data_IF_515991140424
#
_entry.id   IF_515991140424
#
_cell.length_a   1.000
_cell.length_b   1.000
_cell.length_c   1.000
_cell.angle_alpha   90.00
_cell.angle_beta   90.00
_cell.angle_gamma   90.00
#
_symmetry.space_group_name_H-M   'P 1'
#
loop_
_entity.id
_entity.type
_entity.pdbx_description
1 polymer ?
#
# COMPACT_ATOMS: atom_id res chain seq x y z
N UNK A 1 -17.47 29.75 23.22
CA UNK A 1 -17.59 30.29 21.97
C UNK A 1 -16.77 29.95 21.29
N UNK A 2 -16.56 28.72 20.50
CA UNK A 2 -14.94 28.63 19.77
C UNK A 2 -15.55 29.82 18.23
N UNK A 3 -14.57 30.47 18.12
CA UNK A 3 -14.22 31.45 16.92
C UNK A 3 -14.11 30.17 15.72
N UNK A 4 -14.88 30.45 14.56
CA UNK A 4 -14.69 29.26 13.42
C UNK A 4 -13.28 29.84 12.72
N UNK A 5 -12.52 30.73 13.31
CA UNK A 5 -10.95 30.80 13.08
C UNK A 5 -10.18 29.71 13.66
N UNK A 6 -10.67 29.16 14.62
CA UNK A 6 -9.95 28.14 15.53
C UNK A 6 -9.41 26.94 14.46
N UNK A 7 -8.39 26.02 14.68
CA UNK A 7 -7.81 24.84 13.96
C UNK A 7 -8.26 23.79 14.22
N UNK A 8 -9.29 24.14 15.19
CA UNK A 8 -10.09 22.69 15.83
C UNK A 8 -11.50 22.80 15.37
N UNK A 9 -11.88 23.74 14.31
CA UNK A 9 -13.21 23.89 14.32
C UNK A 9 -13.74 22.37 13.27
N UNK A 10 -14.80 21.94 13.33
CA UNK A 10 -15.52 20.90 13.03
C UNK A 10 -15.04 20.59 11.21
N UNK A 11 -15.06 22.10 10.62
CA UNK A 11 -14.59 22.46 9.39
C UNK A 11 -13.27 22.06 8.91
N UNK A 12 -12.65 22.62 9.98
CA UNK A 12 -10.96 22.60 9.28
C UNK A 12 -10.28 21.74 9.93
N UNK A 13 -10.93 20.52 10.72
CA UNK A 13 -10.66 19.02 10.92
C UNK A 13 -10.65 18.14 9.92
N UNK A 14 -11.82 18.46 9.69
CA UNK A 14 -12.36 17.39 7.80
C UNK A 14 -11.89 17.88 6.82
N UNK A 15 -11.48 19.39 6.73
CA UNK A 15 -10.29 19.65 5.59
C UNK A 15 -9.64 19.18 5.76
N UNK A 16 -8.71 18.91 7.26
CA UNK A 16 -7.21 18.48 7.37
C UNK A 16 -7.66 17.60 6.89
N UNK A 17 -7.95 16.14 7.78
CA UNK A 17 -8.43 14.60 7.65
C UNK A 17 -8.30 14.52 6.33
N UNK A 18 -9.30 14.81 5.41
CA UNK A 18 -9.70 14.82 3.67
C UNK A 18 -8.55 15.34 3.06
N UNK A 19 -7.45 16.04 3.57
CA UNK A 19 -6.41 15.87 2.83
C UNK A 19 -5.13 15.02 2.99
N UNK A 20 -5.40 15.03 4.65
CA UNK A 20 -4.58 13.67 5.00
C UNK A 20 -4.84 12.04 4.20
N UNK A 21 -5.90 12.17 4.36
CA UNK A 21 -6.43 10.60 3.30
C UNK A 21 -5.87 10.52 1.87
N UNK A 22 -6.12 12.07 1.03
CA UNK A 22 -5.96 11.92 -0.23
C UNK A 22 -4.14 12.21 -0.59
N UNK A 23 -3.77 12.29 0.57
CA UNK A 23 -2.14 12.48 0.71
C UNK A 23 -1.84 11.05 0.53
N UNK A 24 -2.35 10.26 1.48
CA UNK A 24 -1.84 8.87 1.83
C UNK A 24 -2.20 7.99 0.53
N UNK A 25 -3.87 8.32 -0.15
CA UNK A 25 -3.52 7.51 -1.20
C UNK A 25 -3.22 7.35 -2.47
N UNK A 26 -2.58 8.96 -2.32
CA UNK A 26 -2.29 9.30 -4.04
C UNK A 26 -0.44 8.87 -3.92
N UNK A 27 0.19 9.22 -2.51
CA UNK A 27 1.72 9.02 -2.19
C UNK A 27 2.09 7.74 -1.77
N UNK A 28 1.14 7.08 -0.36
CA UNK A 28 1.61 6.05 0.13
C UNK A 28 1.44 4.65 -1.01
N UNK A 29 0.08 4.37 -1.18
CA UNK A 29 -0.47 3.66 -2.09
C UNK A 29 0.38 2.76 -3.12
N UNK A 30 0.58 4.34 -4.09
CA UNK A 30 1.71 3.83 -5.32
C UNK A 30 3.22 3.74 -5.00
N UNK A 31 3.63 4.26 -3.77
CA UNK A 31 5.02 3.82 -3.16
C UNK A 31 5.32 2.48 -2.76
N UNK A 32 4.11 2.14 -1.84
CA UNK A 32 4.19 1.02 -1.10
C UNK A 32 4.45 -0.26 -2.13
N UNK A 33 3.49 -0.07 -2.84
CA UNK A 33 2.68 -1.04 -4.26
C UNK A 33 3.75 -2.01 -4.70
N UNK A 34 4.65 -1.38 -5.42
CA UNK A 34 5.80 -2.30 -6.14
C UNK A 34 6.92 -3.16 -5.43
N UNK A 35 7.00 -2.57 -3.74
CA UNK A 35 7.59 -3.77 -3.02
C UNK A 35 6.49 -4.55 -2.46
N UNK A 36 5.24 -4.69 -1.92
CA UNK A 36 4.95 -5.15 -1.90
C UNK A 36 4.19 -6.21 -3.05
N UNK A 37 4.00 -6.11 -4.52
CA UNK A 37 4.05 -6.74 -5.38
C UNK A 37 5.23 -7.47 -5.68
N UNK A 38 6.56 -7.08 -5.19
CA UNK A 38 7.74 -7.85 -5.73
C UNK A 38 7.91 -9.05 -4.47
N UNK A 39 7.54 -8.64 -3.25
CA UNK A 39 7.38 -9.78 -2.19
C UNK A 39 6.60 -10.89 -3.02
N UNK A 40 5.59 -10.57 -3.29
CA UNK A 40 4.30 -11.38 -3.97
C UNK A 40 4.50 -12.11 -5.25
N UNK A 41 5.87 -11.71 -5.82
CA UNK A 41 6.16 -12.14 -6.72
C UNK A 41 7.04 -13.41 -6.58
N UNK A 42 8.06 -12.91 -5.47
CA UNK A 42 9.12 -13.76 -5.06
C UNK A 42 8.59 -14.96 -3.99
N UNK A 43 7.68 -14.68 -3.26
CA UNK A 43 6.91 -16.10 -2.41
C UNK A 43 6.62 -16.70 -3.70
N UNK A 44 5.55 -16.58 -5.05
CA UNK A 44 4.92 -17.16 -5.55
C UNK A 44 5.99 -17.56 -6.23
N UNK A 45 7.19 -17.22 -6.86
CA UNK A 45 8.64 -17.96 -7.42
C UNK A 45 8.89 -19.16 -6.12
N UNK A 46 8.83 -18.97 -5.31
CA UNK A 46 9.29 -19.93 -4.32
C UNK A 46 8.31 -21.30 -4.55
N UNK A 47 7.12 -20.49 -4.60
CA UNK A 47 6.16 -22.02 -4.28
C UNK A 47 6.71 -22.68 -5.25
N UNK A 48 6.72 -21.84 -6.74
CA UNK A 48 6.86 -23.23 -8.04
C UNK A 48 8.64 -23.40 -8.03
N UNK A 49 9.43 -23.38 -6.84
CA UNK A 49 10.81 -23.23 -6.93
C UNK A 49 11.67 -22.93 -7.53
N UNK A 50 11.46 -21.81 -7.94
CA UNK A 50 12.48 -21.23 -9.28
C UNK A 50 13.86 -21.13 -8.12
N UNK A 51 13.72 -20.59 -7.22
CA UNK A 51 14.84 -20.19 -6.56
C UNK A 51 15.79 -21.37 -6.27
N UNK A 52 15.24 -22.98 -6.58
CA UNK A 52 16.24 -23.88 -6.27
C UNK A 52 17.21 -24.13 -7.12
N UNK A 53 17.28 -23.95 -8.54
CA UNK A 53 18.19 -24.35 -9.45
C UNK A 53 19.23 -23.35 -9.57
N UNK A 54 18.67 -21.88 -9.14
CA UNK A 54 19.37 -20.86 -9.29
C UNK A 54 21.29 -20.73 -8.83
N UNK A 55 21.83 -20.51 -9.12
CA UNK A 55 23.63 -20.11 -8.90
C UNK A 55 23.39 -18.80 -7.54
N UNK A 56 24.42 -18.63 -6.64
CA UNK A 56 24.10 -17.88 -5.31
C UNK A 56 24.09 -16.48 -6.32
N UNK A 57 25.02 -15.98 -7.65
CA UNK A 57 25.27 -14.98 -7.87
C UNK A 57 23.79 -14.14 -8.92
N UNK A 58 23.36 -15.55 -9.62
CA UNK A 58 21.83 -15.11 -10.43
C UNK A 58 20.77 -14.94 -9.46
N UNK A 59 20.42 -15.64 -8.21
CA UNK A 59 19.75 -15.12 -7.24
C UNK A 59 19.77 -13.81 -6.47
N UNK A 60 21.48 -13.17 -6.33
CA UNK A 60 21.47 -11.90 -6.24
C UNK A 60 21.40 -10.59 -7.28
N UNK A 61 21.63 -11.32 -8.64
CA UNK A 61 21.23 -10.42 -9.97
C UNK A 61 20.11 -10.07 -9.70
N UNK A 62 18.90 -11.15 -9.92
CA UNK A 62 17.57 -11.22 -9.98
C UNK A 62 16.88 -10.41 -8.58
N UNK A 63 17.25 -10.84 -7.13
CA UNK A 63 16.43 -10.05 -6.33
C UNK A 63 17.10 -8.52 -6.54
N UNK A 64 18.04 -7.99 -6.68
CA UNK A 64 18.91 -7.07 -6.79
C UNK A 64 18.20 -6.03 -7.84
N UNK A 65 17.90 -6.17 -9.35
CA UNK A 65 17.12 -5.84 -10.25
C UNK A 65 15.81 -5.98 -9.82
N UNK A 66 15.09 -6.53 -9.24
CA UNK A 66 13.91 -6.13 -8.82
C UNK A 66 13.89 -5.31 -7.67
N UNK A 67 14.70 -5.47 -6.95
CA UNK A 67 14.51 -3.88 -5.76
C UNK A 67 14.47 -2.93 -6.58
N UNK A 68 16.10 -2.66 -7.56
CA UNK A 68 16.06 -1.81 -8.30
C UNK A 68 14.77 -0.96 -8.94
N UNK A 69 14.04 -1.72 -9.59
CA UNK A 69 13.21 -1.87 -10.55
C UNK A 69 11.72 -1.18 -9.69
N UNK A 70 11.98 -2.26 -8.09
CA UNK A 70 10.59 -1.51 -7.10
C UNK A 70 11.04 0.31 -6.57
N UNK A 71 12.03 0.56 -6.32
CA UNK A 71 12.94 1.60 -6.05
C UNK A 71 11.96 2.70 -7.48
N UNK A 72 12.83 2.28 -8.38
CA UNK A 72 12.53 3.43 -9.55
C UNK A 72 10.76 3.74 -9.91
N UNK A 73 10.26 2.58 -9.66
CA UNK A 73 8.65 2.53 -9.68
C UNK A 73 8.25 3.62 -8.52
N UNK A 74 8.41 3.10 -7.25
CA UNK A 74 8.37 4.06 -6.26
C UNK A 74 8.99 5.81 -6.18
N UNK A 75 10.38 5.85 -6.86
CA UNK A 75 10.62 7.26 -7.20
C UNK A 75 9.85 7.81 -8.37
N UNK A 76 9.19 7.09 -9.23
CA UNK A 76 8.44 7.69 -10.19
C UNK A 76 7.05 7.83 -10.40
N UNK A 77 6.23 7.04 -8.90
CA UNK A 77 4.91 7.29 -8.21
C UNK A 77 4.97 8.93 -7.30
N UNK A 78 6.85 8.68 -6.52
CA UNK A 78 6.88 10.19 -5.95
C UNK A 78 7.22 11.22 -6.39
N UNK A 79 7.76 11.30 -8.31
CA UNK A 79 8.10 12.18 -8.36
C UNK A 79 6.51 12.36 -9.20
N UNK A 80 5.37 11.78 -9.39
CA UNK A 80 4.32 12.28 -10.38
C UNK A 80 3.01 12.39 -9.19
N UNK A 81 3.41 12.38 -7.74
CA UNK A 81 2.58 12.90 -6.70
C UNK A 81 2.05 14.25 -6.67
N UNK A 82 0.83 14.52 -7.15
CA UNK A 82 0.47 15.84 -6.96
C UNK A 82 -0.25 16.18 -5.55
N UNK A 83 0.12 17.31 -5.17
CA UNK A 83 -0.57 17.83 -3.60
C UNK A 83 -2.13 18.24 -4.46
N UNK A 84 -3.09 17.15 -3.06
CA UNK A 84 -4.93 17.70 -3.52
C UNK A 84 -5.21 19.10 -3.25
N UNK A 85 -5.40 19.53 -4.58
CA UNK A 85 -6.18 21.06 -4.88
C UNK A 85 -6.92 21.28 -3.91
N UNK A 86 -7.67 22.44 -3.92
CA UNK A 86 -8.29 23.00 -2.61
C UNK A 86 -9.76 22.60 -2.77
N UNK A 87 -10.32 22.92 -4.27
CA UNK A 87 -11.46 22.77 -5.13
C UNK A 87 -11.60 20.75 -4.67
N UNK A 88 -10.77 20.17 -5.13
CA UNK A 88 -10.91 18.16 -4.40
C UNK A 88 -10.83 18.27 -3.27
N UNK A 89 -10.24 18.64 -2.30
CA UNK A 89 -10.60 18.61 -1.01
C UNK A 89 -11.99 18.59 -0.80
N UNK A 90 -12.67 19.87 -0.73
CA UNK A 90 -13.73 20.45 -0.72
C UNK A 90 -15.01 19.48 -1.35
N UNK A 91 -14.65 19.51 -2.31
CA UNK A 91 -15.72 18.25 -3.25
C UNK A 91 -15.58 16.84 -2.54
N UNK A 92 -14.37 16.34 -2.42
CA UNK A 92 -14.28 15.20 -1.68
C UNK A 92 -15.08 15.09 -0.53
N UNK A 93 -14.61 16.27 0.74
CA UNK A 93 -15.81 16.25 1.62
C UNK A 93 -17.73 16.56 1.80
N UNK A 94 -17.74 17.18 0.72
CA UNK A 94 -18.78 17.25 -0.03
C UNK A 94 -20.00 16.10 -0.24
N UNK A 95 -19.32 15.17 -0.72
CA UNK A 95 -19.74 14.30 -1.50
C UNK A 95 -19.93 12.80 -0.26
N UNK A 96 -18.52 12.66 1.05
CA UNK A 96 -18.83 11.87 1.93
C UNK A 96 -19.75 12.68 2.97
N UNK A 97 -20.34 13.56 2.76
CA UNK A 97 -21.58 14.30 3.97
C UNK A 97 -22.39 14.05 3.22
N UNK A 98 -22.80 13.96 1.99
CA UNK A 98 -23.96 14.12 1.04
C UNK A 98 -24.15 15.61 1.14
N UNK A 99 -23.66 16.92 1.04
CA UNK A 99 -23.72 17.85 0.99
C UNK A 99 -23.45 18.36 -0.61
N UNK A 100 -23.69 19.62 -0.36
CA UNK A 100 -23.21 20.79 -2.05
C UNK A 100 -22.06 21.20 -1.73
N UNK A 101 -21.20 21.65 -2.58
CA UNK A 101 -19.97 21.99 -2.44
C UNK A 101 -20.18 23.72 -1.44
N UNK A 102 -21.27 24.27 -2.37
CA UNK A 102 -21.57 25.28 -1.90
C UNK A 102 -21.93 25.63 -0.40
N UNK A 103 -22.77 24.31 0.32
CA UNK A 103 -22.84 24.70 1.44
C UNK A 103 -21.03 24.74 2.51
N UNK A 104 -20.68 23.83 2.00
CA UNK A 104 -19.44 23.58 3.34
C UNK A 104 -18.25 25.11 3.03
N UNK A 105 -18.52 26.27 1.68
CA UNK A 105 -18.11 27.36 1.40
C UNK A 105 -18.90 28.18 2.85
N UNK A 106 -20.29 28.24 2.57
CA UNK A 106 -21.12 28.71 3.51
C UNK A 106 -21.00 28.41 5.02
N UNK A 107 -20.22 27.04 5.31
CA UNK A 107 -19.77 26.74 7.00
C UNK A 107 -19.19 27.57 7.33
N UNK A 108 -18.13 28.25 6.41
CA UNK A 108 -16.83 29.13 6.81
C UNK A 108 -17.47 30.10 7.73
N UNK A 109 -18.48 30.80 7.08
CA UNK A 109 -19.16 32.00 8.00
C UNK A 109 -19.95 31.46 8.67
N UNK A 110 -20.83 29.94 9.51
CA UNK A 110 -21.82 29.79 10.22
C UNK A 110 -21.25 29.59 11.50
N UNK A 111 -21.76 30.17 12.56
CA UNK A 111 -21.11 30.07 13.69
C UNK A 111 -21.43 28.84 14.73
N UNK A 112 -22.26 27.78 13.88
CA UNK A 112 -22.73 26.50 14.67
C UNK A 112 -22.12 25.38 13.07
N UNK A 113 -21.34 24.73 13.35
CA UNK A 113 -20.82 24.00 12.07
C UNK A 113 -21.62 22.38 12.61
N UNK A 114 -22.57 21.55 11.39
CA UNK A 114 -22.53 20.48 12.04
C UNK A 114 -21.32 19.29 11.72
N UNK A 115 -21.50 17.84 12.74
CA UNK A 115 -20.01 17.20 12.44
C UNK A 115 -19.78 16.62 11.39
N UNK A 116 -18.39 16.70 10.49
CA UNK A 116 -18.29 16.40 9.80
C UNK A 116 -17.83 14.75 9.56
N UNK A 117 -18.43 13.82 8.56
CA UNK A 117 -17.56 12.79 8.32
C UNK A 117 -16.40 13.17 7.43
N UNK A 118 -15.37 12.53 7.93
CA UNK A 118 -14.64 12.32 7.11
C UNK A 118 -14.38 11.17 6.24
N UNK A 119 -14.16 10.99 5.18
CA UNK A 119 -14.56 10.12 4.27
C UNK A 119 -13.25 8.61 4.57
N UNK A 120 -13.79 7.54 4.17
CA UNK A 120 -12.45 6.48 4.48
C UNK A 120 -11.48 6.52 2.87
N UNK A 121 -10.63 5.70 2.90
CA UNK A 121 -9.66 5.30 1.73
C UNK A 121 -10.36 5.03 0.90
N UNK A 122 -10.14 5.72 -0.83
CA UNK A 122 -11.02 4.90 -1.67
C UNK A 122 -9.96 5.10 -2.76
N UNK A 123 -8.69 4.81 -2.79
CA UNK A 123 -7.98 4.51 -3.73
C UNK A 123 -7.92 3.02 -4.27
N UNK A 124 -8.00 3.62 -5.64
CA UNK A 124 -7.58 2.21 -6.59
C UNK A 124 -6.45 2.21 -6.96
N UNK A 125 -6.13 0.62 -6.63
CA UNK A 125 -4.75 0.14 -6.71
C UNK A 125 -4.33 -0.28 -8.25
N UNK A 126 -5.60 0.04 -8.89
CA UNK A 126 -5.19 0.12 -10.40
C UNK A 126 -3.90 1.28 -11.48
N UNK A 127 -4.15 2.54 -10.91
CA UNK A 127 -3.08 3.16 -11.19
C UNK A 127 -2.02 2.75 -10.71
N UNK A 128 -1.07 2.15 -9.91
CA UNK A 128 -0.01 1.25 -10.03
C UNK A 128 0.40 -0.06 -9.96
N UNK A 129 -0.65 -0.58 -10.74
CA UNK A 129 -0.49 -1.95 -11.54
C UNK A 129 -0.83 -1.62 -13.03
N UNK A 130 -0.02 -0.77 -13.89
CA UNK A 130 -1.08 -0.75 -15.60
C UNK A 130 -0.62 -2.11 -16.51
N UNK A 131 -0.06 -3.26 -15.50
CA UNK A 131 0.47 -4.17 -16.39
C UNK A 131 -0.53 -5.86 -15.31
N UNK A 132 -1.45 -5.16 -14.51
CA UNK A 132 -2.11 -6.18 -13.69
C UNK A 132 -1.51 -7.25 -13.01
N UNK A 133 -0.11 -7.40 -12.58
CA UNK A 133 0.89 -7.76 -12.33
C UNK A 133 0.02 -8.64 -10.85
N UNK A 134 -0.77 -7.89 -10.09
CA UNK A 134 -1.48 -8.57 -9.36
C UNK A 134 -2.23 -9.57 -10.17
N UNK A 135 -2.97 -9.71 -10.20
CA UNK A 135 -4.11 -10.80 -10.97
C UNK A 135 -3.35 -11.97 -11.63
N UNK A 136 -1.90 -11.39 -12.25
CA UNK A 136 -0.87 -12.75 -12.72
C UNK A 136 -0.25 -13.41 -11.81
N UNK A 137 0.17 -12.65 -10.62
CA UNK A 137 0.69 -13.38 -9.21
C UNK A 137 -0.47 -14.59 -8.86
N UNK A 138 -1.44 -13.51 -8.53
CA UNK A 138 -2.75 -14.23 -7.90
C UNK A 138 -2.91 -15.69 -8.71
N UNK A 139 -3.37 -15.55 -10.03
CA UNK A 139 -3.33 -16.78 -11.11
C UNK A 139 -2.14 -17.91 -10.83
N UNK A 140 -1.27 -17.63 -10.62
CA UNK A 140 0.35 -18.24 -10.72
C UNK A 140 0.09 -18.55 -9.14
N UNK A 141 -0.33 -18.20 -7.94
CA UNK A 141 -0.48 -18.29 -6.87
C UNK A 141 -1.36 -19.84 -6.69
N UNK A 142 -2.37 -19.62 -6.96
CA UNK A 142 -4.06 -20.16 -7.70
C UNK A 142 -3.89 -21.85 -7.78
N UNK A 143 -2.93 -21.55 -9.47
CA UNK A 143 -2.61 -22.42 -10.19
C UNK A 143 -1.52 -23.16 -9.23
N UNK A 144 -0.49 -22.97 -8.57
CA UNK A 144 0.43 -23.57 -8.35
C UNK A 144 0.41 -24.21 -6.56
N UNK A 145 -0.86 -23.67 -6.50
CA UNK A 145 -1.34 -24.61 -5.30
C UNK A 145 -2.50 -25.90 -5.59
N UNK A 146 -3.31 -25.29 -6.64
CA UNK A 146 -4.31 -26.54 -7.48
C UNK A 146 -2.86 -27.28 -7.79
N UNK A 147 -1.97 -27.32 -8.55
CA UNK A 147 -0.90 -28.37 -9.38
C UNK A 147 -0.12 -28.97 -8.02
N UNK A 148 0.25 -28.27 -7.39
CA UNK A 148 1.67 -28.61 -6.28
C UNK A 148 1.19 -29.05 -4.78
N UNK A 149 -0.44 -28.81 -4.57
CA UNK A 149 -0.81 -29.54 -2.92
C UNK A 149 -0.33 -28.01 -2.15
N UNK A 150 -0.45 -27.93 -0.84
CA UNK A 150 0.10 -27.31 0.07
C UNK A 150 1.60 -27.42 0.47
N UNK A 151 2.09 -26.18 -0.41
CA UNK A 151 3.52 -25.74 -0.18
C UNK A 151 4.01 -25.87 1.19
N UNK A 152 5.37 -26.00 2.06
CA UNK A 152 6.11 -25.28 2.77
C UNK A 152 6.71 -24.76 3.14
N UNK A 153 6.44 -24.03 4.13
CA UNK A 153 6.91 -22.59 4.64
C UNK A 153 8.29 -22.29 3.71
N UNK A 154 9.37 -23.49 3.68
CA UNK A 154 10.40 -23.36 3.82
C UNK A 154 10.47 -23.16 2.45
N UNK A 155 9.91 -23.39 1.48
CA UNK A 155 10.16 -23.71 -0.09
C UNK A 155 9.42 -22.22 -0.39
N UNK A 156 8.18 -21.57 0.38
CA UNK A 156 8.03 -19.84 0.24
C UNK A 156 8.85 -19.09 0.60
N UNK A 157 9.50 -19.31 1.68
CA UNK A 157 10.43 -18.31 2.15
C UNK A 157 12.59 -18.70 1.36
N UNK A 158 12.25 -19.52 0.32
CA UNK A 158 13.87 -19.96 -0.22
C UNK A 158 14.01 -18.92 -1.31
N UNK A 159 13.33 -17.72 -1.41
CA UNK A 159 12.93 -16.68 -2.30
C UNK A 159 13.95 -15.31 -1.91
N UNK A 160 13.84 -15.34 -0.33
CA UNK A 160 14.36 -14.26 0.20
C UNK A 160 15.64 -15.01 1.28
N UNK A 161 15.91 -16.37 1.26
CA UNK A 161 17.49 -16.71 1.87
C UNK A 161 18.16 -16.11 0.40
N UNK A 162 18.89 -14.97 0.80
CA UNK A 162 20.41 -14.95 0.04
C UNK A 162 21.71 -15.37 0.23
N UNK A 163 21.80 -15.76 1.68
CA UNK A 163 22.65 -17.08 2.08
C UNK A 163 22.35 -17.87 2.81
N UNK A 164 22.63 -19.13 2.23
CA UNK A 164 22.07 -20.60 2.53
C UNK A 164 21.70 -20.75 3.88
N UNK A 165 21.08 -21.27 4.59
CA UNK A 165 20.33 -21.86 5.86
C UNK A 165 20.45 -20.82 6.82
N UNK A 166 19.03 -20.03 7.00
CA UNK A 166 19.25 -19.43 8.25
C UNK A 166 19.28 -20.14 9.33
N UNK A 167 19.99 -20.41 10.22
CA UNK A 167 19.92 -21.77 11.15
C UNK A 167 18.79 -21.73 12.00
N UNK A 168 17.52 -22.04 11.72
CA UNK A 168 16.74 -22.34 12.82
C UNK A 168 16.02 -21.53 14.13
N UNK A 169 16.22 -20.06 14.13
CA UNK A 169 16.17 -19.31 15.16
C UNK A 169 15.28 -18.30 15.23
N UNK A 170 13.98 -19.01 14.60
CA UNK A 170 12.47 -19.18 14.98
C UNK A 170 11.97 -20.15 15.62
N UNK A 171 12.36 -21.41 15.86
CA UNK A 171 11.75 -23.05 16.39
C UNK A 171 12.63 -22.51 18.21
N UNK A 172 13.77 -22.15 18.40
CA UNK A 172 14.45 -22.04 19.22
C UNK A 172 13.90 -21.01 20.54
N UNK A 173 13.33 -19.92 19.77
CA UNK A 173 12.29 -18.78 21.40
C UNK A 173 11.32 -19.73 21.82
N UNK A 174 11.08 -20.85 21.09
CA UNK A 174 9.38 -21.56 21.70
C UNK A 174 9.84 -22.65 22.92
N UNK A 175 11.09 -23.12 23.02
CA UNK A 175 11.77 -24.29 24.13
C UNK A 175 12.23 -23.74 25.32
N UNK A 176 12.10 -22.51 25.70
CA UNK A 176 13.21 -21.70 26.76
C UNK A 176 11.93 -21.21 27.99
N UNK A 177 10.55 -21.51 27.55
CA UNK A 177 9.86 -21.35 29.51
C UNK A 177 9.33 -23.03 29.50
N UNK A 178 10.29 -23.36 30.18
CA UNK A 178 9.71 -23.82 31.32
C UNK A 178 10.15 -23.83 32.72
#
# INVERSE_FOLDING_TARGET
MSSNKSPLAPLNRGLFFTKMTMIWERLVLPFLFPYVLLVLLIVVAGQWGLFAPLPRFAHLALLGAGLVLAVVASVRAALRFRVPSFTEINTRLAVDNALRPERLLAMRHEKRQPPLKIGKAKAGIAESDPFALRYVALAAALLGFLILGPVPVERLTSGFTLFGNLPQTFASLSVGEK
#
